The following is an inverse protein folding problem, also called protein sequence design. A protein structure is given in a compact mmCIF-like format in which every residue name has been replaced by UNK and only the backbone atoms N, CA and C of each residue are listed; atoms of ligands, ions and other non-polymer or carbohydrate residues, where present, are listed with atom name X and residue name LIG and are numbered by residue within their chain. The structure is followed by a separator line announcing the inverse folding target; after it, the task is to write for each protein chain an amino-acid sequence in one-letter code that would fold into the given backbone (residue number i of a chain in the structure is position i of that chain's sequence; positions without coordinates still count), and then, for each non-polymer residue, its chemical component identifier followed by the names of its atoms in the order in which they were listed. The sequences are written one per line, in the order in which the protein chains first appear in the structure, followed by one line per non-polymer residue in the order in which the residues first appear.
data_IF_121319716761
#
_entry.id   IF_121319716761
#
_cell.length_a   1.000
_cell.length_b   1.000
_cell.length_c   1.000
_cell.angle_alpha   90.00
_cell.angle_beta   90.00
_cell.angle_gamma   90.00
#
_symmetry.space_group_name_H-M   'P 1'
#
loop_
_entity.id
_entity.type
_entity.pdbx_description
1 polymer ?
#
# COMPACT_ATOMS: atom_id res chain seq x y z
N UNK A 1 8.96 -28.37 32.79
CA UNK A 1 9.24 -27.97 31.49
C UNK A 1 9.00 -26.40 31.20
N UNK A 2 10.11 -25.70 31.10
CA UNK A 2 9.90 -24.01 31.05
C UNK A 2 9.16 -23.73 29.66
N UNK A 3 8.34 -22.89 30.18
CA UNK A 3 7.44 -22.59 28.72
C UNK A 3 8.79 -21.64 28.18
N UNK A 4 9.22 -22.27 27.09
CA UNK A 4 9.54 -21.37 26.04
C UNK A 4 9.15 -19.88 25.15
N UNK A 5 9.11 -19.16 25.95
CA UNK A 5 8.81 -17.76 25.58
C UNK A 5 9.51 -17.72 24.32
N UNK A 6 8.54 -17.62 22.69
CA UNK A 6 9.65 -17.59 21.57
C UNK A 6 10.22 -16.27 22.01
N UNK A 7 11.47 -16.19 21.90
CA UNK A 7 12.17 -14.85 21.69
C UNK A 7 11.72 -13.83 20.92
N UNK A 8 11.52 -13.03 21.72
CA UNK A 8 10.50 -11.33 20.91
C UNK A 8 11.74 -11.11 19.82
N UNK A 9 11.82 -11.33 18.75
CA UNK A 9 13.06 -10.49 18.14
C UNK A 9 12.70 -9.07 18.02
N UNK A 10 12.92 -8.28 18.33
CA UNK A 10 12.94 -6.47 18.23
C UNK A 10 13.14 -6.03 16.30
N UNK A 11 14.08 -6.85 16.30
CA UNK A 11 14.87 -6.00 14.86
C UNK A 11 13.91 -6.82 14.14
N UNK A 12 13.33 -8.26 13.74
CA UNK A 12 12.73 -8.36 12.58
C UNK A 12 11.29 -7.88 13.08
N UNK A 13 10.69 -7.79 13.80
CA UNK A 13 9.39 -6.75 14.05
C UNK A 13 9.48 -5.61 14.20
N UNK A 14 9.88 -4.59 15.34
CA UNK A 14 9.84 -3.60 15.54
C UNK A 14 11.05 -2.84 14.18
N UNK A 15 11.79 -3.19 14.19
CA UNK A 15 13.26 -2.82 13.40
C UNK A 15 12.64 -3.00 11.76
N UNK A 16 11.96 -3.92 11.44
CA UNK A 16 10.89 -4.14 10.13
C UNK A 16 10.11 -3.19 9.86
N UNK A 17 8.91 -3.18 10.92
CA UNK A 17 8.28 -2.05 10.90
C UNK A 17 8.66 -0.40 10.84
N UNK A 18 9.68 -0.14 11.22
CA UNK A 18 10.56 0.96 11.56
C UNK A 18 11.23 1.24 10.31
N UNK A 19 11.68 0.72 9.44
CA UNK A 19 12.33 0.50 8.31
C UNK A 19 11.09 0.96 7.24
N UNK A 20 10.35 -0.18 7.36
CA UNK A 20 8.83 -0.31 6.32
C UNK A 20 8.04 1.44 6.55
N UNK A 21 8.05 1.89 7.55
CA UNK A 21 7.63 2.93 8.16
C UNK A 21 8.21 4.13 7.15
N UNK A 22 9.47 4.39 7.56
CA UNK A 22 10.40 5.39 6.86
C UNK A 22 10.22 5.05 5.19
N UNK A 23 10.53 4.09 4.80
CA UNK A 23 10.43 4.39 3.69
C UNK A 23 8.89 4.54 3.12
N UNK A 24 7.72 3.98 3.65
CA UNK A 24 6.22 4.28 3.37
C UNK A 24 6.27 6.33 3.18
N UNK A 25 6.74 7.09 4.22
CA UNK A 25 6.46 8.49 4.07
C UNK A 25 7.60 9.08 3.42
N UNK A 26 9.15 8.36 3.15
CA UNK A 26 9.55 8.68 1.72
C UNK A 26 9.15 8.44 0.43
N UNK A 27 7.81 7.68 0.45
CA UNK A 27 7.27 7.12 -0.85
C UNK A 27 5.93 8.31 -0.94
N UNK A 28 5.22 8.38 0.16
CA UNK A 28 4.50 9.94 -0.08
C UNK A 28 5.10 11.07 0.02
N UNK A 29 5.89 11.35 0.22
CA UNK A 29 6.39 12.38 -0.34
C UNK A 29 6.92 12.56 -2.05
N UNK A 30 6.93 11.53 -2.68
CA UNK A 30 7.34 11.18 -3.67
C UNK A 30 5.88 11.63 -4.49
N UNK A 31 4.95 11.18 -4.03
CA UNK A 31 3.58 10.88 -4.42
C UNK A 31 2.66 12.57 -4.33
N UNK A 32 3.13 12.75 -3.37
CA UNK A 32 3.07 14.54 -2.87
C UNK A 32 3.39 15.43 -4.20
N UNK A 33 4.82 14.94 -4.33
CA UNK A 33 5.07 15.98 -5.75
C UNK A 33 4.72 15.47 -6.62
N UNK A 34 4.06 14.21 -6.99
CA UNK A 34 3.52 14.16 -8.63
C UNK A 34 1.69 14.43 -8.38
N UNK A 35 1.47 14.23 -7.12
CA UNK A 35 0.13 15.47 -6.99
C UNK A 35 0.16 17.12 -7.79
N UNK A 36 1.61 17.57 -7.32
CA UNK A 36 1.89 19.02 -7.11
C UNK A 36 1.69 19.05 -8.70
N UNK A 37 2.98 18.01 -8.92
CA UNK A 37 2.94 18.25 -10.88
C UNK A 37 2.09 18.17 -11.91
N UNK A 38 0.75 17.41 -11.32
CA UNK A 38 -0.02 16.72 -11.94
C UNK A 38 -1.07 18.18 -12.19
N UNK A 39 -1.67 18.69 -10.54
CA UNK A 39 -2.17 19.83 -11.12
C UNK A 39 -1.77 21.24 -11.69
N UNK A 40 -0.58 21.09 -12.14
CA UNK A 40 0.39 22.32 -12.46
C UNK A 40 0.58 22.30 -13.74
N UNK A 41 0.62 21.22 -14.77
CA UNK A 41 0.92 20.23 -15.91
C UNK A 41 -0.66 19.89 -16.54
N UNK A 42 -1.98 19.51 -15.52
CA UNK A 42 -2.85 19.13 -16.61
C UNK A 42 -4.30 20.20 -15.87
N UNK A 43 -4.13 21.25 -16.55
CA UNK A 43 -5.06 22.40 -15.80
C UNK A 43 -6.24 21.94 -16.34
N UNK A 44 -6.73 21.52 -17.45
CA UNK A 44 -7.92 21.13 -18.30
C UNK A 44 -8.66 19.70 -18.28
N UNK A 45 -8.02 18.95 -17.50
CA UNK A 45 -8.36 17.24 -17.44
C UNK A 45 -9.87 17.44 -16.24
N UNK A 46 -10.61 16.98 -16.22
CA UNK A 46 -11.45 16.73 -16.29
C UNK A 46 -12.02 16.59 -14.78
N UNK A 47 -12.88 17.06 -14.79
CA UNK A 47 -13.15 17.48 -12.49
C UNK A 47 -13.22 16.10 -12.42
N UNK A 48 -13.24 15.01 -12.72
CA UNK A 48 -13.59 14.05 -11.70
C UNK A 48 -12.64 13.03 -11.36
N UNK A 49 -11.26 13.34 -12.33
CA UNK A 49 -9.92 13.09 -12.25
C UNK A 49 -9.22 13.50 -11.24
N UNK A 50 -9.42 14.96 -11.55
CA UNK A 50 -8.97 15.75 -10.40
C UNK A 50 -9.71 15.51 -8.67
N UNK A 51 -10.57 15.29 -8.42
CA UNK A 51 -11.65 15.09 -7.63
C UNK A 51 -10.58 13.31 -6.89
N UNK A 52 -10.45 12.60 -7.90
CA UNK A 52 -10.05 11.35 -7.61
C UNK A 52 -8.24 11.18 -7.25
N UNK A 53 -7.30 11.91 -7.87
CA UNK A 53 -6.62 12.44 -7.30
C UNK A 53 -6.14 13.42 -6.03
N UNK A 54 -6.76 14.22 -5.77
CA UNK A 54 -7.08 14.85 -4.32
C UNK A 54 -7.20 13.67 -3.05
N UNK A 55 -8.59 13.23 -3.36
CA UNK A 55 -9.30 12.28 -2.94
C UNK A 55 -7.78 10.96 -1.77
N UNK A 56 -7.36 10.81 -3.38
CA UNK A 56 -6.55 9.30 -2.95
C UNK A 56 -5.34 10.11 -2.12
N UNK A 57 -4.88 11.49 -2.36
CA UNK A 57 -3.67 12.27 -1.37
C UNK A 57 -4.00 12.57 -0.47
N UNK A 58 -4.90 13.01 -0.17
CA UNK A 58 -5.91 13.31 1.46
C UNK A 58 -5.96 11.76 1.80
N UNK A 59 -6.24 10.94 1.31
CA UNK A 59 -6.21 9.08 2.22
C UNK A 59 -4.64 9.12 2.25
N UNK A 60 -3.90 9.42 1.35
CA UNK A 60 -2.19 8.88 1.53
C UNK A 60 -1.68 9.57 2.64
N UNK A 61 -2.15 10.56 3.23
CA UNK A 61 -1.56 11.90 4.22
C UNK A 61 -2.68 10.96 5.51
N UNK A 62 -3.77 10.54 5.69
CA UNK A 62 -4.24 10.17 6.49
C UNK A 62 -3.64 8.65 6.79
N UNK A 63 -2.98 7.79 6.02
CA UNK A 63 -2.63 6.65 5.89
C UNK A 63 -1.34 6.81 6.92
N UNK A 64 -0.29 7.75 6.39
CA UNK A 64 0.78 7.60 7.02
C UNK A 64 0.52 8.97 8.60
N UNK A 65 0.25 9.71 8.15
CA UNK A 65 -0.16 9.84 9.88
C UNK A 65 -0.76 9.00 10.58
N UNK A 66 -1.50 8.02 10.25
CA UNK A 66 -1.70 6.95 11.26
C UNK A 66 -0.32 5.93 11.68
N UNK A 67 0.50 5.93 10.60
CA UNK A 67 1.51 4.98 10.43
C UNK A 67 2.42 5.50 11.42
N UNK A 68 3.02 6.81 11.11
CA UNK A 68 3.64 7.64 12.21
C UNK A 68 2.86 7.42 13.43
N UNK A 69 1.63 7.44 14.24
CA UNK A 69 1.56 7.60 15.62
C UNK A 69 1.40 6.40 15.98
N UNK A 70 0.93 5.05 14.94
CA UNK A 70 1.45 3.54 15.11
C UNK A 70 2.92 3.87 15.67
N UNK A 71 3.77 4.17 14.57
CA UNK A 71 5.21 3.81 14.84
C UNK A 71 5.66 4.51 16.40
N UNK A 72 5.23 5.48 16.67
CA UNK A 72 5.68 6.35 17.85
C UNK A 72 5.15 5.54 19.11
N UNK A 73 3.62 5.15 19.07
CA UNK A 73 3.25 4.40 19.80
C UNK A 73 4.13 3.44 20.18
N UNK A 74 4.49 2.15 19.53
CA UNK A 74 5.68 1.19 19.66
C UNK A 74 6.43 1.39 20.07
N UNK A 75 7.13 2.45 19.40
CA UNK A 75 8.66 2.46 19.65
C UNK A 75 9.03 3.51 21.21
N UNK A 76 7.97 4.41 21.49
CA UNK A 76 8.23 5.38 22.42
C UNK A 76 7.23 5.35 23.65
N UNK A 77 6.19 5.20 23.21
CA UNK A 77 5.26 5.32 24.92
C UNK A 77 4.87 3.90 24.86
N UNK A 78 4.93 3.28 24.20
CA UNK A 78 5.47 1.31 24.74
C UNK A 78 6.78 0.98 25.06
N UNK A 79 7.38 1.79 24.82
CA UNK A 79 8.81 1.10 25.15
C UNK A 79 9.00 0.23 26.29
N UNK A 80 9.76 -0.49 26.49
CA UNK A 80 10.23 -1.44 27.60
C UNK A 80 9.37 -2.56 28.06
N UNK A 81 7.95 -2.06 27.20
CA UNK A 81 6.44 -3.08 27.87
C UNK A 81 6.18 -3.69 26.64
N UNK A 82 7.01 -5.57 26.66
CA UNK A 82 6.38 -6.39 25.63
C UNK A 82 4.99 -6.72 25.32
N UNK A 83 4.00 -7.00 26.44
CA UNK A 83 3.29 -7.11 26.59
C UNK A 83 1.91 -6.56 26.06
N UNK A 84 2.48 -4.99 25.74
CA UNK A 84 1.34 -3.73 25.47
C UNK A 84 1.42 -3.81 23.92
N UNK A 85 2.76 -4.66 23.23
CA UNK A 85 3.20 -4.60 21.81
C UNK A 85 2.47 -5.48 21.49
N UNK A 86 1.62 -6.81 21.96
CA UNK A 86 0.25 -7.45 21.21
C UNK A 86 -0.76 -7.02 21.32
N UNK A 87 -1.04 -6.05 21.95
CA UNK A 87 -2.54 -5.22 22.05
C UNK A 87 -2.34 -4.39 20.99
N UNK A 88 -3.20 -4.34 19.46
CA UNK A 88 -3.22 -3.24 18.36
C UNK A 88 -3.60 -1.91 18.88
N UNK A 89 -2.71 -0.84 18.25
CA UNK A 89 -2.90 0.54 19.15
C UNK A 89 -3.76 0.84 17.83
N UNK A 90 -4.93 1.35 17.76
CA UNK A 90 -5.95 1.99 17.28
C UNK A 90 -5.89 2.32 15.78
N UNK A 91 -4.41 3.21 15.80
CA UNK A 91 -3.68 3.83 14.89
C UNK A 91 -3.28 3.03 13.41
N UNK A 92 -2.86 1.41 14.13
CA UNK A 92 -3.21 0.41 12.76
C UNK A 92 -3.80 -0.12 12.46
N UNK A 93 -5.22 -0.22 12.83
CA UNK A 93 -6.25 -0.05 12.53
C UNK A 93 -7.50 1.07 11.45
N UNK A 94 -6.74 1.97 11.45
CA UNK A 94 -7.08 3.21 11.26
C UNK A 94 -5.87 3.18 9.72
N UNK A 95 -4.80 2.92 9.51
CA UNK A 95 -3.48 2.85 8.93
C UNK A 95 -3.83 1.59 7.94
N UNK A 96 -4.75 0.29 8.40
CA UNK A 96 -4.78 -0.73 7.81
C UNK A 96 -6.31 -0.68 6.45
N UNK A 97 -6.96 0.36 7.47
CA UNK A 97 -8.52 0.63 6.68
C UNK A 97 -8.09 1.29 5.72
N UNK A 98 -7.61 2.53 5.74
CA UNK A 98 -7.21 3.47 4.72
C UNK A 98 -6.02 2.78 3.75
N UNK A 99 -5.03 1.71 3.90
CA UNK A 99 -4.34 1.45 2.85
C UNK A 99 -5.18 -0.08 1.91
N UNK A 100 -6.36 -0.08 2.87
CA UNK A 100 -7.14 -1.58 2.02
C UNK A 100 -8.23 -0.32 1.24
N UNK A 101 -8.67 0.88 1.37
CA UNK A 101 -9.37 1.73 0.44
C UNK A 101 -8.25 1.84 -0.71
N UNK A 102 -7.10 2.83 -0.54
CA UNK A 102 -6.53 3.81 -1.33
C UNK A 102 -5.58 2.20 -2.37
N UNK A 103 -5.06 1.02 -2.38
CA UNK A 103 -5.08 -0.14 -3.18
C UNK A 103 -5.44 -0.19 -4.17
N UNK A 104 -7.33 -1.09 -3.69
CA UNK A 104 -7.83 -0.64 -5.50
C UNK A 104 -8.03 0.18 -5.67
N UNK A 105 -8.24 1.80 -5.29
CA UNK A 105 -8.81 2.58 -6.18
C UNK A 105 -7.13 2.95 -7.12
N UNK A 106 -5.94 3.06 -6.73
CA UNK A 106 -4.86 3.44 -7.46
C UNK A 106 -4.51 2.23 -8.80
N UNK A 107 -4.68 1.07 -8.07
CA UNK A 107 -4.77 -0.43 -9.03
C UNK A 107 -5.24 0.28 -10.09
N UNK A 108 -6.38 0.18 -9.90
CA UNK A 108 -7.95 0.80 -10.42
C UNK A 108 -7.52 1.45 -11.59
N UNK A 109 -6.86 2.63 -11.21
CA UNK A 109 -6.32 4.07 -12.01
C UNK A 109 -5.46 3.54 -13.18
N UNK A 110 -4.84 2.60 -12.40
CA UNK A 110 -3.30 2.55 -13.17
C UNK A 110 -3.62 1.21 -14.48
N UNK A 111 -4.55 0.28 -13.78
CA UNK A 111 -4.86 -0.02 -15.23
C UNK A 111 -5.72 0.37 -16.35
N UNK A 112 -6.56 1.33 -15.79
CA UNK A 112 -7.37 2.31 -16.86
C UNK A 112 -6.38 2.82 -17.74
N UNK A 113 -5.30 3.31 -17.08
CA UNK A 113 -3.97 4.14 -17.90
C UNK A 113 -3.50 2.83 -18.49
N UNK A 114 -3.13 1.71 -18.22
CA UNK A 114 -2.43 0.77 -19.03
C UNK A 114 -3.55 0.41 -20.03
N UNK A 115 -4.77 0.05 -20.24
CA UNK A 115 -5.52 -0.04 -21.30
C UNK A 115 -5.76 1.15 -22.37
N UNK A 116 -5.69 2.04 -21.47
CA UNK A 116 -5.70 3.46 -22.90
C UNK A 116 -4.07 3.59 -23.41
N UNK A 117 -2.85 3.54 -22.68
CA UNK A 117 -2.24 3.13 -23.28
C UNK A 117 -1.53 2.13 -23.98
N UNK A 118 -1.96 0.49 -23.89
CA UNK A 118 -1.52 -0.30 -24.48
C UNK A 118 -1.96 -0.63 -25.55
N UNK A 119 -3.66 -0.24 -25.30
CA UNK A 119 -4.77 -1.55 -26.03
C UNK A 119 -4.82 -2.74 -25.87
N UNK A 120 -4.03 -3.28 -24.97
CA UNK A 120 -3.87 -4.87 -24.93
C UNK A 120 -4.49 -5.43 -23.79
N UNK A 121 -5.28 -5.67 -24.25
CA UNK A 121 -6.45 -6.51 -23.41
C UNK A 121 -6.33 -7.77 -22.68
N UNK A 122 -4.88 -8.68 -23.16
CA UNK A 122 -4.74 -9.87 -22.44
C UNK A 122 -4.18 -9.14 -21.16
N UNK A 123 -3.08 -8.24 -21.22
CA UNK A 123 -2.43 -7.43 -19.88
C UNK A 123 -3.11 -6.78 -19.45
N UNK A 124 -4.40 -6.10 -19.58
CA UNK A 124 -5.08 -5.77 -18.76
C UNK A 124 -5.75 -6.60 -17.74
N UNK A 125 -6.20 -7.61 -18.68
CA UNK A 125 -7.43 -8.66 -17.69
C UNK A 125 -6.16 -9.64 -16.62
N UNK A 126 -4.87 -9.46 -17.10
CA UNK A 126 -3.71 -10.10 -16.17
C UNK A 126 -3.99 -9.29 -14.74
N UNK A 127 -3.43 -7.98 -14.84
CA UNK A 127 -3.58 -7.09 -13.99
C UNK A 127 -4.80 -6.65 -12.95
N UNK A 128 -5.99 -6.59 -14.04
CA UNK A 128 -7.24 -6.90 -13.15
C UNK A 128 -7.73 -8.06 -12.38
N UNK A 129 -7.28 -9.19 -12.89
CA UNK A 129 -7.82 -10.57 -11.60
C UNK A 129 -6.33 -10.38 -10.77
N UNK A 130 -5.22 -10.05 -11.04
CA UNK A 130 -4.34 -9.87 -9.85
C UNK A 130 -4.86 -9.12 -8.80
N UNK A 131 -5.58 -7.89 -9.05
CA UNK A 131 -5.95 -6.90 -8.58
C UNK A 131 -6.94 -7.22 -7.64
N UNK A 132 -7.84 -7.82 -8.10
CA UNK A 132 -9.23 -8.84 -7.73
C UNK A 132 -8.72 -9.74 -6.57
N UNK A 133 -7.72 -10.46 -6.67
CA UNK A 133 -6.85 -11.65 -5.68
C UNK A 133 -6.24 -10.85 -4.33
N UNK A 134 -5.81 -9.40 -5.07
CA UNK A 134 -5.42 -8.49 -4.00
C UNK A 134 -6.71 -7.90 -2.98
N UNK A 135 -8.01 -7.50 -3.82
CA UNK A 135 -8.67 -6.79 -3.07
C UNK A 135 -9.52 -7.73 -2.17
N UNK A 136 -9.80 -8.65 -2.49
CA UNK A 136 -9.82 -9.81 -1.40
C UNK A 136 -9.39 -10.19 -0.75
N UNK A 137 -8.06 -10.67 -0.92
CA UNK A 137 -7.26 -10.94 0.09
C UNK A 137 -7.17 -9.98 1.19
N UNK A 138 -6.92 -8.44 1.11
CA UNK A 138 -7.21 -7.43 1.87
C UNK A 138 -8.65 -7.06 2.51
N UNK A 139 -9.80 -7.17 1.91
CA UNK A 139 -11.15 -7.52 2.65
C UNK A 139 -10.94 -8.45 3.45
N UNK A 140 -10.61 -9.72 3.14
CA UNK A 140 -10.67 -10.99 4.30
C UNK A 140 -9.51 -10.08 5.76
N UNK A 141 -8.40 -10.09 5.45
CA UNK A 141 -7.22 -9.76 6.80
C UNK A 141 -7.79 -8.30 7.17
N UNK A 142 -8.77 -7.34 6.52
CA UNK A 142 -9.33 -6.32 7.05
C UNK A 142 -10.21 -6.91 8.44
N UNK A 143 -10.60 -7.67 7.68
CA UNK A 143 -12.08 -7.74 8.55
C UNK A 143 -11.37 -8.86 9.78
N UNK A 144 -10.53 -9.88 9.71
CA UNK A 144 -10.11 -10.50 10.94
C UNK A 144 -9.23 -9.95 11.48
N UNK A 145 -8.40 -8.29 11.11
CA UNK A 145 -7.80 -7.22 11.88
C UNK A 145 -8.37 -6.73 12.83
N UNK A 146 -10.30 -6.59 12.36
CA UNK A 146 -11.02 -6.13 13.39
C UNK A 146 -11.63 -6.38 14.29
N UNK A 147 -11.54 -8.12 14.10
CA UNK A 147 -11.38 -9.22 16.09
C UNK A 147 -10.71 -8.21 16.84
N UNK A 148 -9.26 -7.38 16.29
CA UNK A 148 -8.74 -7.25 17.53
C UNK A 148 -7.88 -8.78 18.11
N UNK A 149 -7.29 -9.74 17.45
CA UNK A 149 -6.61 -10.70 17.35
C UNK A 149 -5.32 -10.03 18.25
N UNK A 150 -4.67 -10.86 18.79
CA UNK A 150 -3.33 -10.47 19.50
C UNK A 150 -2.50 -10.65 18.69
N UNK A 151 -1.10 -10.03 17.82
CA UNK A 151 -0.86 -9.72 17.03
C UNK A 151 0.04 -11.02 16.79
N UNK A 152 0.67 -11.69 17.80
CA UNK A 152 1.51 -12.80 17.27
C UNK A 152 0.70 -13.74 16.91
N UNK A 153 -0.91 -14.46 17.14
CA UNK A 153 -1.61 -15.06 16.75
C UNK A 153 -2.33 -14.81 15.25
N UNK A 154 -2.24 -13.36 15.11
CA UNK A 154 -2.79 -13.15 14.06
C UNK A 154 -1.99 -13.37 12.99
N UNK A 155 -0.23 -13.49 13.21
CA UNK A 155 1.00 -13.45 12.09
C UNK A 155 1.24 -14.63 11.59
N UNK A 156 1.27 -15.74 12.77
CA UNK A 156 1.04 -16.87 12.95
C UNK A 156 0.04 -17.65 11.96
N UNK A 157 -1.30 -17.41 12.39
CA UNK A 157 -2.28 -18.18 11.88
C UNK A 157 -2.74 -18.05 10.52
N UNK A 158 -2.42 -16.25 10.37
CA UNK A 158 -2.93 -15.55 8.50
C UNK A 158 -1.77 -15.40 8.20
N UNK A 159 -0.63 -15.93 8.09
CA UNK A 159 0.82 -15.33 7.57
C UNK A 159 0.67 -15.52 6.21
N UNK A 160 0.21 -16.87 5.82
CA UNK A 160 0.10 -17.14 4.65
C UNK A 160 -0.37 -15.95 3.62
N UNK A 161 -1.90 -15.69 4.40
CA UNK A 161 -2.82 -14.54 3.65
C UNK A 161 -2.17 -13.25 3.35
N UNK A 162 -1.24 -13.09 4.92
CA UNK A 162 -0.77 -11.43 4.58
C UNK A 162 0.38 -11.65 3.57
N UNK A 163 1.21 -12.70 3.08
CA UNK A 163 1.98 -12.60 1.89
C UNK A 163 1.33 -13.01 1.00
N UNK A 164 0.75 -13.81 0.64
CA UNK A 164 -0.29 -13.38 -0.67
C UNK A 164 -0.78 -11.92 -1.05
N UNK A 165 -1.16 -11.12 -0.05
CA UNK A 165 -1.87 -9.89 -0.22
C UNK A 165 -0.30 -8.57 -0.88
N UNK A 166 0.58 -9.29 -0.11
CA UNK A 166 1.51 -8.07 -0.22
C UNK A 166 2.52 -8.58 -1.70
N UNK A 167 2.85 -9.67 -1.85
CA UNK A 167 3.36 -10.54 -3.16
C UNK A 167 2.79 -9.93 -4.04
N UNK A 168 1.41 -10.23 -4.06
CA UNK A 168 -0.04 -10.50 -5.16
C UNK A 168 0.18 -9.01 -5.90
N UNK A 169 0.79 -7.54 -4.52
CA UNK A 169 0.72 -6.48 -4.80
C UNK A 169 1.71 -6.38 -5.49
N UNK A 170 2.44 -5.91 -4.90
CA UNK A 170 3.95 -6.06 -5.47
C UNK A 170 4.31 -6.27 -6.95
N UNK A 171 4.42 -7.31 -7.05
CA UNK A 171 3.85 -8.26 -8.54
C UNK A 171 2.84 -7.31 -9.44
N UNK A 172 1.69 -7.05 -9.31
CA UNK A 172 1.01 -6.44 -9.74
C UNK A 172 1.39 -4.62 -9.83
N UNK A 173 2.32 -4.13 -9.13
CA UNK A 173 2.48 -2.83 -9.42
C UNK A 173 4.02 -2.83 -10.07
N UNK A 174 4.83 -3.99 -10.48
CA UNK A 174 5.70 -3.85 -10.81
C UNK A 174 5.32 -3.84 -12.62
N UNK A 175 4.76 -4.91 -12.69
CA UNK A 175 3.57 -5.74 -14.16
C UNK A 175 3.72 -3.95 -14.43
N UNK A 176 2.27 -3.07 -13.98
CA UNK A 176 1.98 -2.03 -14.14
C UNK A 176 3.18 -0.82 -14.13
N UNK A 177 4.00 -0.65 -12.93
CA UNK A 177 4.93 0.22 -14.01
C UNK A 177 5.78 0.07 -15.03
N UNK A 178 6.15 -1.46 -15.08
CA UNK A 178 7.41 -1.98 -16.22
C UNK A 178 6.56 -1.55 -17.25
N UNK A 179 5.30 -1.81 -17.67
CA UNK A 179 4.55 -1.87 -18.78
C UNK A 179 4.04 -0.20 -19.27
N UNK A 180 3.87 0.30 -18.26
CA UNK A 180 3.79 2.05 -18.42
C UNK A 180 4.57 2.65 -18.99
N UNK A 181 5.92 2.51 -18.15
CA UNK A 181 7.01 2.86 -18.66
C UNK A 181 7.16 2.55 -19.81
N UNK A 182 7.62 1.47 -20.81
CA UNK A 182 7.78 0.72 -22.02
C UNK A 182 6.94 1.41 -22.96
N UNK A 183 5.44 1.15 -22.72
CA UNK A 183 4.94 2.25 -23.80
C UNK A 183 4.86 3.92 -23.77
N UNK A 184 5.23 4.31 -22.60
CA UNK A 184 5.44 5.56 -22.47
C UNK A 184 6.75 6.13 -23.49
N UNK A 185 7.77 5.20 -23.21
CA UNK A 185 8.54 5.58 -23.43
C UNK A 185 9.06 5.08 -25.30
N UNK A 186 7.54 4.37 -25.94
CA UNK A 186 7.61 4.10 -26.92
C UNK A 186 7.09 5.38 -28.11
N UNK A 187 6.13 5.84 -27.28
CA UNK A 187 5.51 6.60 -27.41
C UNK A 187 6.51 8.20 -27.81
N UNK A 188 7.31 8.42 -26.54
CA UNK A 188 8.29 9.67 -27.03
C UNK A 188 9.00 9.31 -27.91
N UNK A 189 9.71 8.33 -28.44
CA UNK A 189 10.64 7.74 -29.26
C UNK A 189 9.58 7.97 -30.82
N UNK A 190 8.40 7.63 -31.11
CA UNK A 190 7.62 7.65 -32.22
C UNK A 190 7.51 9.54 -32.16
N UNK A 191 7.89 10.22 -31.29
CA UNK A 191 7.32 11.39 -31.02
C UNK A 191 8.46 12.43 -31.94
N UNK A 192 9.21 11.72 -31.02
CA UNK A 192 11.10 12.19 -31.48
C UNK A 192 11.49 12.28 -33.17
N UNK A 193 10.76 11.64 -33.67
CA UNK A 193 11.01 10.76 -34.96
C UNK A 193 10.05 11.75 -36.26
N UNK A 194 9.10 12.32 -35.36
CA UNK A 194 8.45 13.06 -36.48
C UNK A 194 8.76 14.65 -36.34
#
# INVERSE_FOLDING_TARGET
MPFKIPVFDVNNTIGALEVGALVTIFLFGVVTLQVYFYFSRFPDDSWYIKLLVRGISILDLGHSIALCHYLYTVTVTQYGKPSLLLVPAQSVDVAILLGGLIGPIEQGWFIRRLYVFSGNLFLTTICTLLSLVRVTGTVALAAIALEQPPINEFTEDWRWLILLVLITGAVTDLILASTLWYYLMQWKRKADKK
#
